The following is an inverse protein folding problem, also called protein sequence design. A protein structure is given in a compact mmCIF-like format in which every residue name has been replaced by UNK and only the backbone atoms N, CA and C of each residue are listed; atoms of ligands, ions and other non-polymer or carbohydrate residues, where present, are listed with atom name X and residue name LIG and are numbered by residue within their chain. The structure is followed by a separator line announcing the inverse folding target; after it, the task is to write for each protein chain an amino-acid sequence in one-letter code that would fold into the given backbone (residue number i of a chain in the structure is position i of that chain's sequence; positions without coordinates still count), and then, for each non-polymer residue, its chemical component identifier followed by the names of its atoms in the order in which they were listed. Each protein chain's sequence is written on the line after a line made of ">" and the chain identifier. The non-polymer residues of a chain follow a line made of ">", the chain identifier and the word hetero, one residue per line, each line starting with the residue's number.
data_IF_623035267760
#
_entry.id   IF_623035267760
#
_cell.length_a   1.000
_cell.length_b   1.000
_cell.length_c   1.000
_cell.angle_alpha   90.00
_cell.angle_beta   90.00
_cell.angle_gamma   90.00
#
_symmetry.space_group_name_H-M   'P 1'
#
loop_
_entity.id
_entity.type
_entity.pdbx_description
1 polymer ?
#
# COMPACT_ATOMS: atom_id res chain seq x y z
N UNK A 1 -13.74 -2.62 10.00
CA UNK A 1 -11.82 -3.09 10.16
C UNK A 1 -11.37 -3.49 9.43
N UNK A 2 -9.73 -3.03 9.59
CA UNK A 2 -8.78 -3.27 8.93
C UNK A 2 -8.56 -4.51 8.46
N UNK A 3 -8.11 -4.27 7.30
CA UNK A 3 -8.33 -5.56 6.15
C UNK A 3 -8.03 -5.46 4.77
N UNK A 4 -8.00 -6.76 3.55
CA UNK A 4 -7.35 -6.32 2.60
C UNK A 4 -9.37 -6.64 1.71
N UNK A 5 -8.88 -5.35 0.59
CA UNK A 5 -10.31 -4.78 0.08
C UNK A 5 -9.99 -4.59 -1.72
N UNK A 6 -10.69 -4.96 -2.21
CA UNK A 6 -10.46 -4.75 -3.51
C UNK A 6 -11.07 -3.01 -4.30
N UNK A 7 -9.94 -2.51 -4.52
CA UNK A 7 -10.46 -1.21 -5.16
C UNK A 7 -10.50 -0.89 -6.13
N UNK A 8 -10.97 0.12 -7.14
CA UNK A 8 -10.84 -0.13 -8.88
C UNK A 8 -10.45 1.67 -9.18
N UNK A 9 -9.34 2.02 -8.68
CA UNK A 9 -8.97 3.23 -9.58
C UNK A 9 -8.48 2.68 -11.07
N UNK A 10 -9.41 4.26 -11.29
CA UNK A 10 -8.93 4.26 -13.03
C UNK A 10 -9.56 3.39 -13.58
N UNK A 11 -10.31 2.81 -13.19
CA UNK A 11 -11.53 1.32 -13.84
C UNK A 11 -10.57 0.18 -13.68
N UNK A 12 -9.14 0.14 -12.80
CA UNK A 12 -8.53 -1.03 -12.67
C UNK A 12 -8.84 -1.89 -11.51
N UNK A 13 -9.31 -2.92 -11.23
CA UNK A 13 -9.19 -3.66 -9.99
C UNK A 13 -7.59 -4.43 -9.37
N UNK A 14 -7.22 -3.57 -8.24
CA UNK A 14 -5.88 -4.23 -7.46
C UNK A 14 -6.86 -4.40 -6.04
N UNK A 15 -5.28 -5.28 -5.51
CA UNK A 15 -5.82 -5.59 -3.73
C UNK A 15 -5.16 -4.68 -3.08
N UNK A 16 -5.90 -3.88 -1.70
CA UNK A 16 -4.89 -3.55 -1.20
C UNK A 16 -5.15 -3.56 0.28
N UNK A 17 -4.48 -3.47 1.29
CA UNK A 17 -4.75 -3.22 3.10
C UNK A 17 -5.12 -1.85 3.18
N UNK A 18 -6.86 -1.93 3.69
CA UNK A 18 -7.11 -0.87 3.92
C UNK A 18 -6.81 -0.51 5.64
N UNK A 19 -6.40 0.07 6.12
CA UNK A 19 -6.80 0.71 7.90
C UNK A 19 -7.89 1.62 7.67
N UNK A 20 -9.03 0.88 8.29
CA UNK A 20 -10.18 1.18 9.11
C UNK A 20 -10.32 1.44 10.08
N UNK A 21 -8.96 2.03 10.87
CA UNK A 21 -9.12 2.37 12.15
C UNK A 21 -8.85 3.75 12.75
N UNK A 22 -7.38 3.46 11.86
CA UNK A 22 -6.27 5.07 12.28
C UNK A 22 -7.19 6.36 11.83
N UNK A 23 -6.86 7.72 12.64
CA UNK A 23 -7.68 8.79 12.18
C UNK A 23 -9.53 8.47 11.55
N UNK A 24 -10.35 7.43 12.00
CA UNK A 24 -11.32 7.98 11.57
C UNK A 24 -11.35 6.45 10.15
N UNK A 25 -9.91 5.77 9.49
CA UNK A 25 -10.09 5.14 8.90
C UNK A 25 -10.43 5.32 7.34
N UNK A 26 -10.24 4.76 6.23
CA UNK A 26 -10.33 5.16 4.97
C UNK A 26 -8.66 5.26 4.55
N UNK A 27 -7.52 4.34 5.29
CA UNK A 27 -6.17 4.91 4.33
C UNK A 27 -5.84 3.38 3.79
N UNK A 28 -5.19 4.18 2.51
CA UNK A 28 -4.44 2.49 1.97
C UNK A 28 -3.29 2.76 2.29
N UNK A 29 -2.90 1.38 2.55
CA UNK A 29 -1.70 1.11 3.25
C UNK A 29 -0.39 0.73 1.58
N UNK A 30 0.07 1.54 2.01
CA UNK A 30 1.30 1.78 0.77
C UNK A 30 2.46 0.85 1.06
N UNK A 31 2.89 0.95 2.19
CA UNK A 31 3.88 -0.46 3.05
C UNK A 31 3.37 -0.51 4.47
N UNK A 32 4.13 -1.72 4.63
CA UNK A 32 3.96 -2.23 5.70
C UNK A 32 5.30 -3.00 5.97
N UNK A 33 5.98 -3.21 7.34
CA UNK A 33 7.12 -3.04 7.93
C UNK A 33 6.11 -3.32 9.82
N UNK A 34 7.34 -4.43 10.10
CA UNK A 34 6.69 -5.05 11.86
C UNK A 34 7.79 -6.02 11.94
N UNK A 35 8.02 -6.53 11.10
CA UNK A 35 9.49 -8.10 11.53
C UNK A 35 10.44 -8.56 10.97
N UNK A 36 10.51 -7.83 10.06
CA UNK A 36 11.86 -8.10 9.04
C UNK A 36 12.03 -9.50 8.33
N UNK A 37 10.76 -9.58 7.89
CA UNK A 37 10.29 -10.73 7.43
C UNK A 37 10.82 -10.69 5.96
N UNK A 38 10.53 -9.55 5.47
CA UNK A 38 10.53 -8.99 3.81
C UNK A 38 11.99 -8.60 3.63
N UNK A 39 12.64 -8.64 2.49
CA UNK A 39 13.59 -7.76 2.09
C UNK A 39 13.38 -6.70 1.59
N UNK A 40 13.42 -5.69 2.01
CA UNK A 40 13.60 -4.60 0.71
C UNK A 40 14.67 -3.65 0.16
N UNK A 41 15.87 -4.35 0.38
CA UNK A 41 17.35 -3.97 -0.04
C UNK A 41 17.22 -4.74 -1.35
N UNK A 42 16.21 -4.04 -2.42
CA UNK A 42 15.72 -4.74 -3.52
C UNK A 42 16.33 -3.78 -4.87
N UNK A 43 15.77 -4.37 -6.72
CA UNK A 43 16.43 -3.08 -7.50
C UNK A 43 15.32 -2.61 -7.85
N UNK A 44 15.10 -1.62 -8.86
CA UNK A 44 14.27 -0.22 -9.21
C UNK A 44 12.85 -1.50 -9.65
N UNK A 45 12.70 -2.28 -10.39
CA UNK A 45 11.89 -3.34 -11.22
C UNK A 45 10.98 -3.50 -10.09
N UNK A 46 11.39 -4.04 -8.55
CA UNK A 46 10.70 -4.79 -7.53
C UNK A 46 9.61 -3.64 -7.14
N UNK A 47 10.43 -2.28 -6.93
CA UNK A 47 9.38 -1.23 -6.15
C UNK A 47 8.59 -0.48 -7.26
N UNK A 48 8.84 -1.01 -8.88
CA UNK A 48 8.16 -0.05 -9.62
C UNK A 48 6.62 -1.54 -9.67
N UNK A 49 7.02 -2.73 -9.52
CA UNK A 49 5.36 -3.61 -9.07
C UNK A 49 4.90 -3.90 -8.02
N UNK A 50 5.66 -3.46 -6.65
CA UNK A 50 5.58 -4.38 -5.55
C UNK A 50 6.08 -5.48 -5.54
N UNK A 51 6.40 -5.84 -3.64
CA UNK A 51 6.91 -7.32 -3.57
C UNK A 51 6.45 -7.59 -1.95
N UNK A 52 6.32 -8.65 -1.37
CA UNK A 52 5.50 -9.52 -0.39
C UNK A 52 4.56 -9.21 -0.29
N UNK A 53 3.80 -9.50 1.14
CA UNK A 53 2.11 -9.68 1.22
C UNK A 53 1.53 -8.97 1.55
N UNK A 54 -0.08 -8.51 1.62
CA UNK A 54 -0.71 -8.15 2.01
C UNK A 54 -0.97 -8.25 3.08
N UNK A 55 -0.85 -9.25 4.11
CA UNK A 55 -1.06 -10.08 4.55
C UNK A 55 0.43 -9.80 6.03
N UNK A 56 1.44 -9.97 5.42
CA UNK A 56 2.64 -9.72 5.93
C UNK A 56 3.17 -8.36 5.69
N UNK A 57 4.71 -8.20 5.49
CA UNK A 57 5.28 -6.85 4.87
C UNK A 57 5.07 -6.62 3.69
N UNK A 58 5.19 -5.45 2.96
CA UNK A 58 4.89 -5.44 1.48
C UNK A 58 5.37 -4.15 1.24
N UNK A 59 5.65 -3.85 -0.13
CA UNK A 59 5.77 -2.41 -0.97
C UNK A 59 4.78 -2.75 -2.15
N UNK A 60 3.77 -1.51 -1.85
CA UNK A 60 2.34 -2.02 -3.17
C UNK A 60 3.25 -2.00 -4.41
N UNK A 61 3.67 -1.42 -4.50
CA UNK A 61 4.10 -0.84 -5.99
C UNK A 61 3.86 0.62 -6.32
N UNK A 62 4.81 1.20 -7.23
CA UNK A 62 5.02 2.63 -7.49
C UNK A 62 3.88 2.62 -8.99
N UNK A 63 3.48 1.69 -9.58
CA UNK A 63 2.31 1.73 -10.83
C UNK A 63 1.15 1.63 -9.68
N UNK A 64 0.56 0.80 -8.41
CA UNK A 64 -0.04 1.16 -7.77
C UNK A 64 -0.69 2.21 -7.26
N UNK A 65 0.60 2.86 -7.23
CA UNK A 65 0.28 4.13 -6.21
C UNK A 65 0.31 5.59 -7.39
N UNK A 66 0.95 5.41 -8.44
CA UNK A 66 0.59 6.38 -9.50
C UNK A 66 -1.30 5.91 -9.77
N UNK A 67 -1.51 4.70 -10.18
CA UNK A 67 -3.12 4.25 -10.06
C UNK A 67 -4.34 5.04 -9.29
N UNK A 68 -3.38 5.17 -7.98
CA UNK A 68 -4.42 5.50 -6.79
C UNK A 68 -4.21 6.97 -6.60
N UNK A 69 -3.34 7.56 -6.49
CA UNK A 69 -2.98 9.06 -6.61
C UNK A 69 -3.54 10.07 -7.70
N UNK A 70 -3.55 9.66 -9.05
CA UNK A 70 -3.78 10.13 -10.13
C UNK A 70 -3.49 11.81 -10.13
N UNK A 71 -4.79 13.16 -9.94
CA UNK A 71 -4.01 14.01 -9.96
C UNK A 71 -4.41 14.63 -8.94
N UNK A 72 -5.33 13.96 -7.32
CA UNK A 72 -5.88 14.48 -6.62
C UNK A 72 -4.90 14.66 -5.06
N UNK A 73 -4.88 15.67 -4.39
CA UNK A 73 -4.79 15.95 -2.98
C UNK A 73 -4.90 15.02 -1.91
N UNK A 74 -3.70 14.06 -1.44
CA UNK A 74 -3.51 12.97 -0.88
C UNK A 74 -2.92 13.87 0.31
N UNK A 75 -3.77 13.16 1.84
CA UNK A 75 -2.94 13.63 2.88
C UNK A 75 -2.00 11.60 2.83
N UNK A 76 -1.13 12.45 3.73
CA UNK A 76 0.21 10.86 3.73
C UNK A 76 -0.03 11.14 5.56
N UNK A 77 -0.19 9.81 5.91
CA UNK A 77 0.30 9.77 6.89
C UNK A 77 1.70 8.77 7.36
N UNK A 78 2.69 8.97 7.88
CA UNK A 78 3.70 7.73 8.06
C UNK A 78 3.52 7.69 9.86
N UNK A 79 3.06 6.64 9.61
CA UNK A 79 3.41 5.62 10.82
C UNK A 79 4.44 4.83 11.47
N UNK A 80 5.25 5.63 12.55
CA UNK A 80 6.42 5.15 12.50
C UNK A 80 6.47 3.70 12.89
N UNK A 81 7.34 2.88 12.89
CA UNK A 81 7.94 1.60 12.89
C UNK A 81 7.88 1.22 14.66
#
# INVERSE_FOLDING_TARGET
>A
MTGIYEIRPKGKSIQVLCDMETEGGGWTVLQKRFDGSEEFYRDWRDYKFGFGTLQGEFWLGLEHFNMITGNNSLHYNYNLI
#
